data_IF_008548364067
#
_entry.id   IF_008548364067
#
_cell.length_a   1.000
_cell.length_b   1.000
_cell.length_c   1.000
_cell.angle_alpha   90.00
_cell.angle_beta   90.00
_cell.angle_gamma   90.00
#
_symmetry.space_group_name_H-M   'P 1'
#
loop_
_entity.id
_entity.type
_entity.pdbx_description
1 polymer ?
#
# COMPACT_ATOMS: atom_id res chain seq x y z
N UNK A 1 -12.36 1.74 21.09
CA UNK A 1 -10.49 1.59 21.08
C UNK A 1 -10.56 0.39 21.54
N UNK A 2 -10.56 -0.41 22.78
CA UNK A 2 -10.27 -1.58 23.58
C UNK A 2 -10.29 -2.76 22.18
N UNK A 3 -11.49 -2.75 21.33
CA UNK A 3 -11.54 -3.80 20.50
C UNK A 3 -10.45 -3.86 19.00
N UNK A 4 -10.36 -2.53 18.47
CA UNK A 4 -9.58 -2.24 17.54
C UNK A 4 -8.44 -2.11 17.74
N UNK A 5 -7.77 -1.90 19.60
CA UNK A 5 -5.96 -1.70 19.62
C UNK A 5 -6.13 -3.59 19.97
N UNK A 6 -7.11 -4.08 20.45
CA UNK A 6 -6.35 -5.59 19.95
C UNK A 6 -6.93 -6.39 18.82
N UNK A 7 -7.61 -6.09 18.03
CA UNK A 7 -7.19 -6.73 16.29
C UNK A 7 -5.82 -6.28 16.26
N UNK A 8 -5.40 -4.87 16.21
CA UNK A 8 -4.14 -4.70 15.93
C UNK A 8 -2.96 -5.65 16.44
N UNK A 9 -3.17 -5.66 18.01
CA UNK A 9 -2.22 -7.11 18.52
C UNK A 9 -2.29 -8.69 18.28
N UNK A 10 -3.77 -8.94 17.76
CA UNK A 10 -3.94 -9.92 16.83
C UNK A 10 -3.21 -10.17 15.52
N UNK A 11 -3.03 -9.46 15.23
CA UNK A 11 -2.73 -9.19 13.34
C UNK A 11 -1.34 -8.87 13.89
N UNK A 12 -0.55 -8.16 15.11
CA UNK A 12 0.61 -8.14 15.25
C UNK A 12 1.42 -9.18 16.03
N UNK A 13 0.77 -10.28 16.65
CA UNK A 13 0.88 -11.45 17.63
C UNK A 13 1.36 -13.02 16.02
N UNK A 14 0.00 -12.68 14.89
CA UNK A 14 0.20 -13.61 14.17
C UNK A 14 0.78 -13.53 13.06
N UNK A 15 1.18 -12.20 13.04
CA UNK A 15 2.38 -11.82 11.64
C UNK A 15 3.60 -11.87 12.62
N UNK A 16 4.26 -11.67 13.63
CA UNK A 16 5.49 -12.17 14.65
C UNK A 16 5.20 -13.33 14.98
N UNK A 17 4.46 -14.68 14.55
CA UNK A 17 4.49 -16.04 14.19
C UNK A 17 5.27 -16.45 12.73
N UNK A 18 4.17 -15.35 12.09
CA UNK A 18 4.40 -16.28 10.31
C UNK A 18 6.12 -15.91 10.20
N UNK A 19 6.40 -14.56 11.22
CA UNK A 19 7.82 -13.87 10.85
C UNK A 19 8.71 -14.75 11.63
N UNK A 20 8.84 -14.96 12.47
CA UNK A 20 9.75 -16.57 13.43
C UNK A 20 9.55 -17.61 12.62
N UNK A 21 8.65 -18.14 12.29
CA UNK A 21 8.31 -19.23 11.40
C UNK A 21 8.73 -19.26 10.46
N UNK A 22 9.17 -18.58 9.68
CA UNK A 22 9.23 -18.37 8.18
C UNK A 22 8.45 -18.26 7.56
N UNK A 23 6.76 -18.35 7.90
CA UNK A 23 5.74 -18.56 7.15
C UNK A 23 5.88 -17.51 5.88
N UNK A 24 6.02 -16.45 5.99
CA UNK A 24 5.60 -15.22 5.24
C UNK A 24 6.75 -15.77 3.96
N UNK A 25 8.06 -16.25 4.53
CA UNK A 25 8.63 -16.55 3.10
C UNK A 25 8.38 -17.89 2.49
N UNK A 26 7.21 -18.44 3.11
CA UNK A 26 6.48 -19.05 2.51
C UNK A 26 5.77 -19.05 1.29
N UNK A 27 4.83 -17.63 1.97
CA UNK A 27 3.56 -17.18 1.08
C UNK A 27 4.32 -16.64 0.43
N UNK A 28 5.88 -16.04 0.29
CA UNK A 28 6.71 -15.19 -0.93
C UNK A 28 7.22 -15.72 -2.06
N UNK A 29 7.42 -17.06 -1.51
CA UNK A 29 7.41 -18.32 -2.75
C UNK A 29 6.13 -18.55 -3.22
N UNK A 30 4.84 -18.97 -2.73
CA UNK A 30 4.09 -18.93 -3.60
C UNK A 30 2.99 -17.73 -4.54
N UNK A 31 3.17 -16.64 -3.49
CA UNK A 31 2.54 -15.90 -4.81
C UNK A 31 3.03 -15.21 -5.62
N UNK A 32 3.07 -15.40 -7.27
CA UNK A 32 3.84 -14.87 -7.71
C UNK A 32 3.55 -13.02 -8.52
N UNK A 33 4.20 -12.70 -8.98
CA UNK A 33 4.75 -11.21 -9.15
C UNK A 33 3.49 -10.58 -9.39
N UNK A 34 2.89 -10.79 -10.49
CA UNK A 34 1.28 -10.38 -11.23
C UNK A 34 0.24 -9.66 -10.25
N UNK A 35 0.44 -11.10 -9.16
CA UNK A 35 -1.07 -10.80 -8.04
C UNK A 35 -0.10 -9.56 -7.44
N UNK A 36 1.19 -9.32 -6.50
CA UNK A 36 1.59 -8.51 -5.68
C UNK A 36 1.48 -7.27 -6.67
N UNK A 37 1.34 -6.64 -7.87
CA UNK A 37 0.72 -6.06 -8.57
C UNK A 37 0.11 -5.41 -9.22
N UNK A 38 -0.77 -7.04 -8.39
CA UNK A 38 -2.35 -6.70 -8.60
C UNK A 38 -2.70 -5.71 -7.56
N UNK A 39 -2.21 -6.54 -6.23
CA UNK A 39 -2.42 -5.70 -5.14
C UNK A 39 -2.18 -4.43 -5.14
N UNK A 40 -1.12 -4.09 -5.63
CA UNK A 40 -0.23 -2.41 -5.52
C UNK A 40 -1.53 -1.68 -6.69
N UNK A 41 -1.59 -2.12 -7.95
CA UNK A 41 -2.61 -1.87 -8.77
C UNK A 41 -3.87 -1.15 -8.18
N UNK A 42 -4.86 -2.23 -7.68
CA UNK A 42 -5.81 -2.41 -6.74
C UNK A 42 -5.67 -1.31 -6.16
N UNK A 43 -4.76 -1.72 -4.91
CA UNK A 43 -4.70 -0.29 -3.68
C UNK A 43 -4.77 1.07 -4.06
N UNK A 44 -3.66 1.33 -5.40
CA UNK A 44 -3.62 2.73 -5.72
C UNK A 44 -4.93 3.31 -6.83
N UNK A 45 -5.57 3.02 -7.09
CA UNK A 45 -7.09 2.93 -7.73
C UNK A 45 -8.19 2.94 -6.60
N UNK A 46 -7.99 2.00 -5.35
CA UNK A 46 -9.18 2.39 -4.78
C UNK A 46 -8.90 3.58 -3.83
N UNK A 47 -7.32 3.89 -3.36
CA UNK A 47 -7.30 5.45 -2.85
C UNK A 47 -7.69 6.55 -3.88
N UNK A 48 -7.44 6.52 -4.88
CA UNK A 48 -7.91 7.54 -6.10
C UNK A 48 -9.75 7.53 -5.89
N UNK A 49 -10.24 6.29 -5.97
CA UNK A 49 -12.00 5.85 -5.94
C UNK A 49 -12.15 6.90 -4.66
N UNK A 50 -11.32 6.57 -3.86
CA UNK A 50 -12.03 7.14 -2.20
C UNK A 50 -11.70 9.02 -2.17
N UNK A 51 -10.69 9.22 -2.89
CA UNK A 51 -10.70 10.65 -3.03
C UNK A 51 -11.65 11.53 -3.89
N UNK A 52 -11.86 11.01 -4.77
CA UNK A 52 -12.60 11.26 -5.46
C UNK A 52 -13.97 11.07 -5.19
N UNK A 53 -14.60 10.26 -4.43
CA UNK A 53 -15.77 10.25 -3.72
C UNK A 53 -16.34 10.56 -2.79
N UNK A 54 -15.18 10.54 -2.00
CA UNK A 54 -15.60 10.51 -0.02
C UNK A 54 -14.73 12.87 -0.30
N UNK A 55 -14.15 12.94 -0.97
CA UNK A 55 -13.36 14.20 -0.68
C UNK A 55 -13.77 15.12 -1.82
N UNK A 56 -13.96 14.59 -2.96
CA UNK A 56 -13.95 15.61 -4.27
C UNK A 56 -15.28 16.20 -4.81
N UNK A 57 -16.09 14.98 -4.96
CA UNK A 57 -17.16 14.62 -5.07
C UNK A 57 -18.68 15.78 -4.04
N UNK A 58 -17.93 15.67 -3.43
CA UNK A 58 -18.64 16.58 -2.38
C UNK A 58 -18.28 17.77 -2.08
N UNK A 59 -17.67 18.55 -2.41
CA UNK A 59 -17.29 20.07 -2.72
C UNK A 59 -18.19 20.93 -3.56
N UNK A 60 -18.35 21.94 -3.35
CA UNK A 60 -18.40 22.54 -4.38
C UNK A 60 -18.03 23.53 -5.06
N UNK A 61 -18.71 24.33 -5.99
CA UNK A 61 -17.95 25.16 -6.96
C UNK A 61 -16.96 26.38 -6.37
N UNK A 62 -17.45 27.10 -5.76
CA UNK A 62 -16.69 28.06 -5.20
C UNK A 62 -17.30 28.72 -3.34
N UNK A 63 -17.98 27.50 -2.36
CA UNK A 63 -18.54 27.83 -1.34
C UNK A 63 -18.12 26.35 -0.99
N UNK A 64 -17.64 26.18 0.61
CA UNK A 64 -16.85 27.58 1.65
C UNK A 64 -15.20 27.63 0.34
N UNK A 65 -14.89 29.35 0.56
CA UNK A 65 -14.02 30.14 0.23
C UNK A 65 -12.96 29.57 0.11
N UNK A 66 -12.26 28.73 1.09
CA UNK A 66 -10.83 27.96 0.87
C UNK A 66 -11.25 26.70 1.22
N UNK A 67 -12.19 26.01 0.53
CA UNK A 67 -12.26 24.67 0.78
C UNK A 67 -13.45 24.36 -0.78
N UNK A 68 -12.97 24.23 -2.22
CA UNK A 68 -13.84 24.21 -3.17
C UNK A 68 -13.68 23.64 -4.32
N UNK A 69 -14.33 23.08 -5.24
CA UNK A 69 -13.07 22.40 -6.69
C UNK A 69 -12.52 23.68 -7.58
N UNK A 70 -12.76 24.81 -7.38
CA UNK A 70 -11.99 25.76 -7.99
C UNK A 70 -10.32 25.53 -7.21
N UNK A 71 -9.98 25.16 -5.46
CA UNK A 71 -8.68 24.84 -5.33
C UNK A 71 -8.48 23.15 -5.63
N UNK A 72 -9.40 22.42 -6.02
CA UNK A 72 -8.97 21.38 -6.45
C UNK A 72 -8.70 21.10 -7.90
N UNK A 73 -8.91 22.26 -8.92
CA UNK A 73 -8.62 22.13 -10.21
C UNK A 73 -6.99 22.48 -10.00
N UNK A 74 -6.78 23.80 -9.42
CA UNK A 74 -6.10 24.24 -9.22
C UNK A 74 -4.62 23.71 -8.94
N UNK A 75 -5.01 22.86 -7.45
CA UNK A 75 -3.89 21.63 -7.34
C UNK A 75 -3.80 20.91 -8.00
N UNK A 76 -4.92 20.29 -8.65
CA UNK A 76 -4.42 19.51 -10.13
C UNK A 76 -3.74 20.20 -11.08
N UNK A 77 -4.02 21.40 -11.71
CA UNK A 77 -3.49 21.89 -12.90
C UNK A 77 -2.16 21.81 -12.22
N UNK A 78 -1.47 22.70 -11.24
CA UNK A 78 -0.25 22.33 -10.50
C UNK A 78 0.31 21.47 -10.80
N UNK A 79 -0.24 19.92 -9.82
CA UNK A 79 0.23 19.17 -9.90
C UNK A 79 0.48 17.97 -11.89
N UNK A 80 -0.12 18.53 -12.74
CA UNK A 80 0.03 18.20 -14.18
C UNK A 80 1.24 19.13 -14.38
N UNK A 81 1.15 20.11 -14.56
CA UNK A 81 2.35 20.89 -15.06
C UNK A 81 3.91 21.05 -14.38
N UNK A 82 3.44 20.48 -13.05
CA UNK A 82 4.95 20.11 -12.69
C UNK A 82 5.70 18.70 -12.11
N UNK A 83 4.86 17.91 -13.09
CA UNK A 83 4.81 16.47 -13.43
C UNK A 83 6.91 16.24 -13.85
N UNK A 84 6.96 17.05 -14.78
CA UNK A 84 8.11 16.71 -15.39
C UNK A 84 9.30 17.76 -14.69
N UNK A 85 8.70 18.52 -14.19
CA UNK A 85 10.35 19.53 -12.69
C UNK A 85 10.45 18.48 -11.65
N UNK A 86 11.78 17.96 -12.19
CA UNK A 86 12.21 16.71 -10.86
C UNK A 86 12.54 17.35 -9.57
N UNK A 87 12.71 18.49 -9.56
CA UNK A 87 12.55 19.39 -8.04
C UNK A 87 11.15 20.41 -7.51
N UNK A 88 10.12 19.89 -8.23
CA UNK A 88 9.19 20.90 -7.45
C UNK A 88 8.68 20.26 -6.28
N UNK A 89 8.56 21.03 -4.88
CA UNK A 89 8.39 20.27 -3.59
C UNK A 89 6.63 19.95 -3.48
N UNK A 90 6.24 19.67 -4.66
CA UNK A 90 3.88 19.31 -4.17
C UNK A 90 3.65 19.18 -3.05
N UNK A 91 4.13 18.29 -2.58
CA UNK A 91 3.62 17.97 -1.49
C UNK A 91 3.54 18.95 -0.66
N UNK A 92 4.75 19.44 -0.09
CA UNK A 92 5.37 20.10 0.96
C UNK A 92 4.61 21.62 0.64
N UNK A 93 4.70 21.98 -0.41
CA UNK A 93 3.96 23.23 -0.65
C UNK A 93 2.55 23.30 -0.49
N UNK A 94 1.63 22.48 -1.32
CA UNK A 94 0.41 22.12 -0.86
C UNK A 94 -0.11 21.30 0.86
N UNK A 95 0.34 21.10 1.08
CA UNK A 95 0.50 20.45 2.69
C UNK A 95 0.70 21.78 3.65
N UNK A 96 1.57 23.32 3.19
CA UNK A 96 2.14 24.44 4.00
C UNK A 96 0.57 25.39 3.49
N UNK A 97 0.17 25.28 2.52
CA UNK A 97 -0.90 26.14 1.96
C UNK A 97 -2.45 25.23 2.64
N UNK A 98 -2.68 24.11 2.33
CA UNK A 98 -4.04 23.72 3.37
C UNK A 98 -3.58 23.96 4.97
N UNK A 99 -2.51 24.07 5.39
CA UNK A 99 -2.13 23.86 6.91
C UNK A 99 -2.85 25.21 7.40
N UNK A 100 -2.57 26.75 6.07
CA UNK A 100 -2.54 27.81 6.33
C UNK A 100 -4.22 28.12 6.15
N UNK A 101 -4.94 27.56 5.21
CA UNK A 101 -6.50 27.19 5.11
C UNK A 101 -7.17 26.90 6.42
N UNK A 102 -6.85 25.54 6.80
CA UNK A 102 -7.28 25.31 7.84
C UNK A 102 -6.97 26.24 9.17
N UNK A 103 -5.71 26.70 9.55
CA UNK A 103 -5.62 27.82 10.50
C UNK A 103 -6.60 29.23 10.07
N UNK A 104 -6.72 29.61 8.97
CA UNK A 104 -7.96 30.92 8.94
C UNK A 104 -9.13 30.26 9.07
N UNK A 105 -9.25 29.07 8.50
CA UNK A 105 -11.06 28.60 8.85
C UNK A 105 -11.00 28.53 10.32
N UNK A 106 -10.61 28.03 11.46
CA UNK A 106 -10.78 27.86 12.85
C UNK A 106 -10.63 29.36 12.98
N UNK A 107 -9.35 30.34 12.93
CA UNK A 107 -9.55 31.98 13.52
C UNK A 107 -10.80 32.49 12.65
N UNK A 108 -11.56 32.15 11.72
CA UNK A 108 -13.06 32.64 11.34
C UNK A 108 -13.97 31.67 11.97
N UNK A 109 -13.84 30.43 12.27
CA UNK A 109 -15.18 30.09 13.01
C UNK A 109 -15.16 30.38 14.35
N UNK A 110 -14.13 30.55 15.49
CA UNK A 110 -14.04 31.30 16.18
C UNK A 110 -14.05 29.88 17.44
N UNK A 111 -13.20 28.92 16.43
CA UNK A 111 -12.85 27.43 17.18
C UNK A 111 -11.24 27.93 17.61
N UNK A 112 -11.22 27.02 19.04
CA UNK A 112 -9.80 26.80 19.35
C UNK A 112 -8.85 26.43 18.54
N UNK A 113 -7.55 27.42 18.38
CA UNK A 113 -6.57 27.10 17.81
C UNK A 113 -5.93 26.41 18.39
N UNK A 114 -4.44 25.11 17.90
CA UNK A 114 -3.92 24.58 19.35
C UNK A 114 -3.35 25.04 19.92
N UNK A 115 -3.31 24.54 21.13
CA UNK A 115 -2.32 25.47 21.97
C UNK A 115 -1.80 24.32 22.87
N UNK A 116 -0.45 24.28 23.50
CA UNK A 116 0.69 23.79 24.23
C UNK A 116 0.18 23.18 25.23
N UNK A 117 -0.10 21.95 24.72
CA UNK A 117 -0.67 20.54 25.45
C UNK A 117 0.34 19.73 25.54
N UNK A 118 0.99 19.31 26.39
CA UNK A 118 2.09 18.17 26.99
C UNK A 118 1.10 17.00 26.96
N UNK A 119 1.33 16.23 26.07
CA UNK A 119 0.67 14.78 25.76
C UNK A 119 0.96 14.08 27.62
N UNK A 120 0.17 13.27 27.94
CA UNK A 120 0.20 12.20 28.50
C UNK A 120 -0.18 10.60 28.00
N UNK A 121 0.65 9.79 28.70
CA UNK A 121 0.44 8.19 28.19
C UNK A 121 -1.18 7.81 29.26
N UNK A 122 -1.81 7.69 28.10
CA UNK A 122 -3.13 7.02 28.85
C UNK A 122 -2.94 5.40 28.08
N UNK A 123 -2.90 4.33 29.22
CA UNK A 123 -3.30 3.04 29.24
C UNK A 123 -4.50 2.81 28.69
N UNK A 124 -4.51 1.86 27.50
CA UNK A 124 -5.79 1.23 26.78
C UNK A 124 -5.57 -0.13 27.60
N UNK A 125 -6.64 -0.68 28.26
CA UNK A 125 -7.10 -2.22 28.17
C UNK A 125 -7.30 -3.06 26.75
N UNK A 126 -6.57 -3.02 25.91
CA UNK A 126 -7.38 -4.14 24.98
C UNK A 126 -8.33 -5.10 25.25
N UNK A 127 -9.45 -5.24 24.20
CA UNK A 127 -10.31 -6.41 24.52
C UNK A 127 -10.29 -7.17 23.72
N UNK A 128 -9.41 -8.53 23.65
CA UNK A 128 -8.85 -9.62 23.32
C UNK A 128 -10.06 -10.40 22.86
N UNK A 129 -11.30 -11.06 23.56
CA UNK A 129 -11.98 -11.76 23.85
C UNK A 129 -13.67 -10.80 24.11
N UNK A 130 -14.31 -10.93 23.28
CA UNK A 130 -15.41 -10.34 23.91
C UNK A 130 -16.36 -11.85 24.05
N UNK A 131 -17.17 -11.67 25.07
CA UNK A 131 -18.36 -12.40 25.74
C UNK A 131 -18.99 -12.67 23.97
N UNK A 132 -19.01 -13.71 23.59
CA UNK A 132 -20.21 -13.60 21.78
C UNK A 132 -19.17 -14.04 20.96
N UNK A 133 -19.52 -13.07 19.83
CA UNK A 133 -18.67 -12.92 19.14
C UNK A 133 -17.47 -12.45 18.56
N UNK A 134 -16.72 -12.49 19.67
CA UNK A 134 -14.88 -11.72 19.42
C UNK A 134 -14.48 -10.66 18.41
N UNK A 135 -15.18 -9.77 18.43
CA UNK A 135 -15.08 -8.76 17.24
C UNK A 135 -13.41 -8.23 16.86
N UNK A 136 -12.77 -8.39 17.73
CA UNK A 136 -11.19 -8.36 17.70
C UNK A 136 -10.44 -9.48 16.79
N UNK A 137 -11.01 -10.23 16.86
CA UNK A 137 -10.48 -11.69 16.57
C UNK A 137 -11.16 -11.72 15.04
N UNK A 138 -12.36 -11.36 14.75
CA UNK A 138 -12.90 -11.42 12.75
C UNK A 138 -12.18 -10.06 12.24
N UNK A 139 -11.96 -9.14 12.79
CA UNK A 139 -11.22 -7.88 12.16
C UNK A 139 -9.90 -8.10 12.26
N UNK A 140 -9.00 -9.10 13.01
CA UNK A 140 -8.03 -9.61 13.03
C UNK A 140 -7.75 -10.32 11.87
N UNK A 141 -8.40 -11.23 11.60
CA UNK A 141 -8.88 -12.05 10.53
C UNK A 141 -9.15 -11.77 8.81
N UNK A 142 -9.48 -10.26 9.04
CA UNK A 142 -9.88 -9.50 7.71
C UNK A 142 -8.97 -8.78 7.39
N UNK A 143 -7.96 -8.47 8.59
CA UNK A 143 -7.10 -7.60 8.18
C UNK A 143 -5.76 -7.72 8.05
N UNK A 144 -5.48 -9.65 8.74
CA UNK A 144 -3.84 -10.42 8.26
C UNK A 144 -3.53 -10.43 7.13
N UNK A 145 -4.45 -10.61 6.06
CA UNK A 145 -4.38 -10.69 4.63
C UNK A 145 -3.67 -9.07 3.95
N UNK A 146 -4.24 -7.91 4.34
CA UNK A 146 -3.81 -6.89 3.88
C UNK A 146 -2.77 -6.33 4.16
N UNK A 147 -2.21 -6.38 5.46
CA UNK A 147 -1.37 -6.71 6.11
C UNK A 147 0.27 -7.39 5.77
N UNK A 148 -0.08 -8.44 5.77
CA UNK A 148 0.93 -9.52 5.25
C UNK A 148 0.99 -8.84 3.60
N UNK A 149 -0.21 -8.63 2.48
CA UNK A 149 -0.10 -8.38 1.24
C UNK A 149 0.78 -7.13 0.74
N UNK A 150 0.27 -6.06 2.06
CA UNK A 150 0.07 -4.27 1.31
C UNK A 150 1.27 -4.06 2.33
N UNK A 151 1.10 -4.49 3.39
CA UNK A 151 2.38 -3.78 4.30
C UNK A 151 3.53 -4.26 4.71
N UNK A 152 3.87 -5.55 3.99
CA UNK A 152 4.78 -6.51 4.09
C UNK A 152 5.71 -6.89 2.91
N UNK A 153 4.60 -7.78 1.77
CA UNK A 153 5.35 -8.61 0.85
C UNK A 153 5.30 -7.28 -0.53
N UNK A 154 4.20 -6.04 -0.73
CA UNK A 154 4.68 -5.20 -1.53
C UNK A 154 5.39 -4.02 -1.08
N UNK A 155 5.12 -4.02 -0.35
CA UNK A 155 6.82 -3.21 0.45
C UNK A 155 7.92 -3.84 0.25
N UNK A 156 8.54 -4.66 0.40
CA UNK A 156 9.59 -5.51 0.74
C UNK A 156 9.52 -5.23 -1.21
N UNK A 157 9.06 -5.43 -2.19
CA UNK A 157 8.74 -5.64 -3.51
C UNK A 157 9.23 -4.14 -4.12
N UNK A 158 8.00 -3.66 -3.50
CA UNK A 158 8.41 -1.74 -3.76
C UNK A 158 9.86 -1.00 -3.44
N UNK A 159 10.25 -1.47 -2.66
CA UNK A 159 11.43 -0.88 -1.89
C UNK A 159 12.34 -1.43 -3.17
N UNK A 160 12.37 -2.83 -3.55
CA UNK A 160 13.62 -3.38 -4.84
C UNK A 160 13.23 -2.81 -5.91
N UNK A 161 11.99 -2.00 -6.38
CA UNK A 161 11.66 -1.58 -7.61
C UNK A 161 12.00 0.13 -7.85
N UNK A 162 11.87 0.73 -6.70
CA UNK A 162 12.50 2.06 -6.31
C UNK A 162 13.83 2.18 -5.80
N UNK A 163 14.37 1.25 -5.42
CA UNK A 163 16.00 1.66 -4.91
C UNK A 163 16.72 0.07 -5.18
N UNK A 164 16.82 -0.33 -6.36
CA UNK A 164 17.76 -1.46 -6.91
C UNK A 164 19.11 -1.21 -6.35
N UNK A 165 19.90 -0.30 -6.16
CA UNK A 165 21.00 0.14 -5.74
C UNK A 165 21.28 -0.02 -4.30
N UNK A 166 20.25 -0.25 -3.41
CA UNK A 166 20.25 -0.46 -2.06
C UNK A 166 19.84 -1.92 -1.94
N UNK A 167 20.59 -2.41 -0.74
CA UNK A 167 20.19 -4.06 0.30
C UNK A 167 18.59 -4.01 0.41
N UNK A 168 17.64 -4.73 -0.42
CA UNK A 168 16.01 -4.81 0.11
C UNK A 168 15.80 -5.42 1.07
N UNK A 169 14.88 -5.02 2.22
CA UNK A 169 14.54 -5.22 3.16
C UNK A 169 13.78 -6.78 3.13
N UNK A 170 14.31 -7.60 4.05
CA UNK A 170 12.98 -8.57 4.19
C UNK A 170 11.99 -8.72 4.47
N UNK A 171 11.35 -9.20 4.48
CA UNK A 171 9.68 -10.13 4.24
C UNK A 171 9.80 -9.93 6.16
N UNK A 172 10.89 -10.91 6.56
CA UNK A 172 11.22 -11.06 8.33
C UNK A 172 10.97 -9.96 8.92
N UNK A 173 12.41 -8.98 8.47
CA UNK A 173 12.50 -7.95 9.04
C UNK A 173 11.15 -7.01 9.25
N UNK A 174 10.78 -6.78 7.97
CA UNK A 174 9.38 -5.63 7.67
C UNK A 174 8.40 -6.31 8.50
N UNK A 175 8.35 -7.23 8.66
CA UNK A 175 7.03 -8.20 9.38
C UNK A 175 6.87 -7.88 10.85
N UNK A 176 8.48 -8.20 11.42
CA UNK A 176 8.85 -7.75 13.15
C UNK A 176 8.20 -6.46 13.00
N UNK A 177 8.91 -5.74 12.33
CA UNK A 177 8.86 -4.20 12.74
C UNK A 177 7.22 -4.24 12.51
N UNK A 178 6.75 -4.59 12.06
CA UNK A 178 5.40 -4.24 11.81
C UNK A 178 4.48 -5.05 13.22
N UNK A 179 5.09 -6.36 13.74
CA UNK A 179 4.73 -6.90 14.84
C UNK A 179 4.76 -6.30 16.16
N UNK A 180 6.24 -4.85 15.89
CA UNK A 180 6.56 -4.92 17.39
C UNK A 180 5.69 -3.65 17.46
N UNK A 181 5.53 -2.54 16.24
CA UNK A 181 4.83 -1.43 16.23
C UNK A 181 3.50 -1.47 16.88
N UNK A 182 2.79 -2.58 16.37
CA UNK A 182 1.28 -2.91 16.68
C UNK A 182 0.96 -3.74 18.58
N UNK A 183 2.13 -4.31 19.02
CA UNK A 183 2.19 -5.45 20.29
C UNK A 183 2.82 -3.92 21.46
N UNK A 184 3.42 -3.38 20.87
CA UNK A 184 3.64 -2.00 21.91
C UNK A 184 3.26 -0.71 21.81
N UNK A 185 2.20 0.01 20.41
CA UNK A 185 1.82 0.69 20.57
C UNK A 185 0.63 1.14 20.58
N UNK A 186 -0.23 0.14 20.68
CA UNK A 186 -2.09 0.17 20.72
C UNK A 186 -2.13 0.15 22.50
N UNK A 187 -1.30 -0.32 23.29
CA UNK A 187 -1.31 -0.34 25.12
C UNK A 187 -1.75 1.20 25.54
N UNK A 188 -1.37 2.02 24.59
CA UNK A 188 -0.80 3.58 24.90
C UNK A 188 -2.16 4.09 23.68
N UNK A 189 -3.11 3.28 23.13
CA UNK A 189 -4.10 3.78 22.74
C UNK A 189 -4.28 4.08 21.12
N UNK A 190 -2.97 3.50 20.75
CA UNK A 190 -2.97 3.60 19.06
C UNK A 190 -3.14 3.03 18.25
N UNK A 191 -4.01 3.91 17.19
CA UNK A 191 -4.46 2.55 16.16
C UNK A 191 -3.65 1.80 16.03
N UNK A 192 -4.25 0.38 15.41
CA UNK A 192 -3.48 -0.41 14.45
C UNK A 192 -2.64 0.46 13.86
N UNK A 193 -1.60 -0.19 13.24
CA UNK A 193 0.03 0.48 12.47
C UNK A 193 0.71 -0.24 11.18
N UNK A 194 0.96 -0.45 10.07
CA UNK A 194 1.40 -0.65 9.25
C UNK A 194 2.56 -0.09 8.57
N UNK A 195 3.76 -0.41 7.78
CA UNK A 195 4.36 0.31 6.79
C UNK A 195 3.05 -0.08 5.05
N UNK A 196 3.54 0.86 4.56
CA UNK A 196 2.15 0.65 3.57
C UNK A 196 3.31 1.43 1.74
N UNK A 197 3.09 0.30 1.10
CA UNK A 197 3.59 0.76 -0.19
C UNK A 197 3.29 2.27 -0.71
N UNK A 198 2.19 2.64 -0.66
CA UNK A 198 1.40 3.56 -1.07
C UNK A 198 2.39 4.73 0.10
N UNK A 199 2.54 4.80 0.96
CA UNK A 199 3.46 5.73 2.22
C UNK A 199 5.16 5.71 1.59
N UNK A 200 5.39 4.66 0.91
CA UNK A 200 7.02 4.72 0.11
C UNK A 200 7.01 5.06 -0.94
N UNK A 201 5.81 4.76 -1.88
CA UNK A 201 5.68 5.43 -3.12
C UNK A 201 5.85 7.01 -3.18
N UNK A 202 4.77 7.47 -2.27
CA UNK A 202 4.67 9.06 -1.94
C UNK A 202 6.20 9.75 -1.75
N UNK A 203 6.55 9.12 -0.54
CA UNK A 203 8.25 9.44 -0.02
C UNK A 203 9.08 9.60 -1.24
N UNK A 204 9.12 8.33 -1.73
CA UNK A 204 9.87 8.21 -3.21
C UNK A 204 9.89 9.27 -4.48
N UNK A 205 8.56 9.40 -4.60
CA UNK A 205 7.57 10.82 -5.76
C UNK A 205 8.07 11.98 -5.44
N UNK A 206 7.85 12.64 -4.07
CA UNK A 206 8.41 13.52 -3.44
C UNK A 206 10.07 13.79 -2.94
N UNK A 207 11.14 13.02 -3.96
CA UNK A 207 12.31 13.39 -3.77
C UNK A 207 13.11 12.16 -2.39
N UNK A 208 12.14 12.03 -1.62
CA UNK A 208 13.04 10.89 -0.76
C UNK A 208 14.10 9.48 -1.21
N UNK A 209 15.18 9.48 -0.93
CA UNK A 209 15.86 8.26 -1.54
C UNK A 209 16.77 7.66 -0.19
N UNK A 210 16.49 8.16 0.83
CA UNK A 210 16.79 7.39 2.25
C UNK A 210 15.86 8.04 3.33
N UNK A 211 15.76 6.54 4.20
CA UNK A 211 14.95 6.73 5.25
C UNK A 211 15.44 8.20 6.42
N UNK A 212 16.20 8.90 5.86
CA UNK A 212 16.39 9.85 7.13
C UNK A 212 14.76 11.37 6.92
N UNK A 213 14.24 11.13 5.62
CA UNK A 213 13.03 12.20 5.73
C UNK A 213 11.70 10.89 6.44
N UNK A 214 11.90 9.78 6.54
CA UNK A 214 10.74 9.41 7.28
C UNK A 214 11.05 8.80 8.93
N UNK A 215 12.64 9.19 9.40
CA UNK A 215 13.10 9.61 10.67
C UNK A 215 12.73 11.18 10.84
N UNK A 216 12.93 12.28 10.19
CA UNK A 216 12.30 13.55 10.25
C UNK A 216 11.13 13.81 10.63
N UNK A 217 10.25 12.93 9.67
CA UNK A 217 8.78 13.29 9.57
C UNK A 217 8.67 12.33 10.74
N UNK A 218 9.26 11.25 10.85
CA UNK A 218 8.47 10.58 12.30
C UNK A 218 8.56 11.35 14.03
N UNK A 219 9.89 12.12 14.38
CA UNK A 219 10.69 12.55 14.82
C UNK A 219 9.51 14.41 15.22
N UNK A 220 9.42 14.72 13.88
CA UNK A 220 8.31 16.09 13.88
C UNK A 220 7.06 15.68 14.45
N UNK A 221 6.48 14.48 13.56
CA UNK A 221 5.23 14.06 14.40
C UNK A 221 5.36 13.73 15.77
N UNK A 222 6.03 13.18 16.55
CA UNK A 222 6.38 12.92 17.54
C UNK A 222 7.02 14.32 18.70
N UNK A 223 7.40 15.26 17.89
CA UNK A 223 7.20 16.93 18.94
C UNK A 223 5.68 17.27 19.20
N UNK A 224 4.99 17.51 17.64
CA UNK A 224 3.86 17.77 17.50
C UNK A 224 2.85 16.75 18.27
N UNK A 225 2.54 15.45 18.54
CA UNK A 225 2.24 14.69 19.33
C UNK A 225 2.50 15.03 20.63
N UNK A 226 3.48 15.16 21.10
CA UNK A 226 3.89 15.37 22.74
C UNK A 226 3.93 16.92 23.45
N UNK A 227 3.54 17.85 22.33
CA UNK A 227 4.05 19.35 22.61
C UNK A 227 2.22 19.95 22.61
N UNK A 228 1.06 19.11 21.30
CA UNK A 228 0.03 19.72 20.97
C UNK A 228 -1.53 18.60 21.81
N UNK A 229 -0.96 17.34 21.57
CA UNK A 229 -2.31 16.36 21.47
C UNK A 229 -2.77 16.47 21.00
N UNK A 230 -4.06 15.83 21.59
CA UNK A 230 -5.48 16.01 21.33
C UNK A 230 -5.86 17.46 20.52
N UNK A 231 -5.30 18.57 20.64
CA UNK A 231 -5.82 20.03 20.23
C UNK A 231 -5.13 20.45 19.06
N UNK A 232 -4.29 19.65 18.61
CA UNK A 232 -3.64 19.70 16.83
C UNK A 232 -5.52 19.03 16.31
N UNK A 233 -5.98 17.79 16.56
CA UNK A 233 -6.97 17.30 16.19
C UNK A 233 -8.27 18.31 15.89
N UNK A 234 -8.44 19.17 16.52
CA UNK A 234 -9.26 21.00 15.50
C UNK A 234 -8.91 21.22 14.97
N UNK A 235 -7.49 21.39 14.47
CA UNK A 235 -6.90 22.16 13.35
C UNK A 235 -7.50 21.27 12.28
N UNK A 236 -6.95 20.11 12.15
CA UNK A 236 -6.89 19.08 11.09
C UNK A 236 -8.21 18.62 10.47
N UNK A 237 -9.04 18.86 11.51
CA UNK A 237 -10.67 18.67 11.04
C UNK A 237 -11.23 19.82 9.83
N UNK A 238 -10.56 20.81 10.11
CA UNK A 238 -10.41 21.76 8.76
C UNK A 238 -9.02 21.73 7.44
N UNK A 239 -8.62 20.92 7.76
CA UNK A 239 -7.94 20.44 6.25
C UNK A 239 -8.53 20.15 5.24
N UNK A 240 -8.45 21.28 4.08
CA UNK A 240 -9.44 21.56 3.16
C UNK A 240 -9.21 19.99 2.29
N UNK A 241 -10.25 19.30 2.36
CA UNK A 241 -10.96 18.15 1.32
C UNK A 241 -10.00 18.54 -0.09
N UNK A 242 -10.30 19.68 -0.68
CA UNK A 242 -9.52 20.45 -2.02
C UNK A 242 -8.64 19.56 -2.37
N UNK A 243 -7.46 20.00 -1.61
CA UNK A 243 -6.28 19.85 -1.55
C UNK A 243 -6.09 18.50 -0.97
N UNK A 244 -6.35 18.12 0.00
CA UNK A 244 -6.11 16.41 -0.04
C UNK A 244 -6.40 15.46 -0.43
N UNK A 245 -7.65 15.75 -1.81
CA UNK A 245 -8.30 15.08 -2.21
C UNK A 245 -7.17 14.44 -3.77
N UNK A 246 -6.82 15.93 -4.00
CA UNK A 246 -5.67 15.52 -5.54
C UNK A 246 -4.17 15.20 -4.57
N UNK A 247 -4.16 15.34 -3.24
CA UNK A 247 -2.57 14.82 -3.16
C UNK A 247 -3.04 12.72 -2.76
N UNK A 248 -4.28 13.18 -2.38
CA UNK A 248 -4.15 11.30 -2.15
C UNK A 248 -4.53 10.80 -3.68
N UNK A 249 -4.84 11.54 -4.01
CA UNK A 249 -5.00 11.36 -6.15
C UNK A 249 -3.51 10.93 -6.51
N UNK A 250 -2.60 12.09 -6.28
CA UNK A 250 -1.42 11.94 -6.95
C UNK A 250 -0.32 10.91 -6.49
N UNK A 251 -0.47 10.02 -5.29
CA UNK A 251 -0.14 9.37 -4.04
C UNK A 251 -0.64 8.25 -4.87
N UNK A 252 -1.85 8.02 -4.95
CA UNK A 252 -2.84 6.64 -5.80
C UNK A 252 -2.16 6.64 -7.01
N UNK A 253 -2.27 7.27 -7.62
CA UNK A 253 -1.07 7.62 -9.35
C UNK A 253 -0.09 6.49 -9.12
N UNK A 254 0.71 7.29 -8.10
CA UNK A 254 1.77 7.01 -7.98
C UNK A 254 2.03 4.83 -7.84
N UNK A 255 1.84 4.79 -6.84
CA UNK A 255 1.16 3.27 -6.35
C UNK A 255 0.69 2.31 -7.27
N UNK A 256 -0.44 2.91 -8.55
CA UNK A 256 -1.03 2.57 -9.81
C UNK A 256 0.20 1.95 -10.86
N UNK A 257 1.08 3.07 -11.32
CA UNK A 257 2.03 3.00 -11.86
C UNK A 257 3.26 1.50 -11.75
N UNK A 258 3.46 1.62 -10.45
CA UNK A 258 3.93 0.09 -10.42
C UNK A 258 3.23 -1.46 -11.80
N UNK A 259 2.34 -1.37 -11.96
CA UNK A 259 1.65 -2.22 -12.83
C UNK A 259 2.34 -2.04 -13.82
N UNK A 260 2.63 -0.97 -14.69
CA UNK A 260 3.41 -0.53 -15.89
C UNK A 260 4.50 -1.69 -16.18
N UNK A 261 5.29 -1.68 -14.44
CA UNK A 261 6.52 -2.28 -14.66
C UNK A 261 6.41 -3.98 -14.88
N UNK A 262 5.44 -4.67 -14.95
CA UNK A 262 5.36 -5.96 -14.62
C UNK A 262 5.74 -6.65 -15.50
N UNK A 263 5.58 -6.42 -17.09
CA UNK A 263 6.27 -6.48 -18.25
C UNK A 263 7.35 -6.14 -18.36
N UNK A 264 7.93 -5.40 -17.74
CA UNK A 264 9.36 -4.09 -18.28
C UNK A 264 10.04 -4.01 -17.04
N UNK A 265 11.14 -5.30 -16.62
CA UNK A 265 11.97 -4.56 -15.55
C UNK A 265 11.67 -5.17 -14.42
N UNK A 266 10.67 -5.91 -14.76
CA UNK A 266 10.19 -6.82 -12.99
C UNK A 266 11.28 -7.55 -12.05
N UNK A 267 11.52 -7.77 -11.60
CA UNK A 267 12.64 -8.36 -10.80
C UNK A 267 12.59 -9.88 -11.00
N UNK A 268 11.68 -10.10 -11.24
CA UNK A 268 11.38 -11.85 -11.89
C UNK A 268 12.56 -12.10 -12.94
N UNK A 269 12.31 -10.90 -14.08
CA UNK A 269 12.79 -11.26 -15.18
C UNK A 269 13.88 -11.31 -15.18
N UNK A 270 15.04 -10.71 -14.01
CA UNK A 270 16.32 -10.38 -14.03
C UNK A 270 16.94 -11.55 -13.71
N UNK A 271 17.44 -12.40 -14.76
CA UNK A 271 18.54 -13.55 -14.63
C UNK A 271 20.10 -13.28 -13.63
N UNK A 272 20.70 -13.41 -12.81
CA UNK A 272 21.72 -13.70 -12.50
C UNK A 272 22.37 -14.75 -13.55
N UNK A 273 23.23 -14.21 -14.75
CA UNK A 273 23.68 -15.49 -15.83
C UNK A 273 25.07 -15.95 -14.76
N UNK A 274 25.04 -17.26 -14.85
CA UNK A 274 26.20 -18.13 -14.33
C UNK A 274 27.24 -17.95 -14.76
N UNK A 275 27.88 -17.12 -13.64
CA UNK A 275 29.58 -16.79 -13.94
C UNK A 275 29.90 -15.28 -14.37
N UNK A 276 29.19 -14.59 -14.63
CA UNK A 276 29.64 -13.23 -15.10
C UNK A 276 28.98 -11.74 -14.57
N UNK A 277 28.53 -12.22 -13.68
CA UNK A 277 27.65 -11.04 -12.61
C UNK A 277 26.94 -9.72 -13.83
N UNK A 278 26.55 -10.11 -15.06
CA UNK A 278 25.79 -9.62 -16.03
C UNK A 278 24.55 -9.65 -15.81
N UNK A 279 23.49 -8.90 -14.97
CA UNK A 279 22.32 -9.06 -14.97
C UNK A 279 21.67 -9.07 -16.42
N UNK A 280 20.95 -10.47 -17.34
CA UNK A 280 20.41 -10.30 -18.25
C UNK A 280 18.97 -10.39 -18.30
N UNK A 281 17.90 -9.34 -19.01
CA UNK A 281 16.71 -9.26 -18.70
C UNK A 281 16.13 -11.02 -19.11
N UNK A 282 15.43 -11.75 -18.81
CA UNK A 282 14.23 -12.76 -19.66
C UNK A 282 13.75 -11.92 -20.90
N UNK A 283 13.67 -12.30 -21.89
CA UNK A 283 12.45 -12.36 -22.65
C UNK A 283 11.29 -12.82 -22.53
N UNK A 284 10.27 -11.99 -22.39
CA UNK A 284 9.06 -13.06 -22.26
C UNK A 284 8.32 -13.04 -23.46
N UNK A 285 7.50 -14.33 -23.93
CA UNK A 285 6.83 -14.42 -25.07
C UNK A 285 5.64 -13.46 -24.89
N UNK A 286 4.71 -13.01 -25.74
CA UNK A 286 3.27 -12.49 -25.82
C UNK A 286 2.22 -13.17 -25.17
N UNK A 287 2.07 -14.56 -24.83
CA UNK A 287 1.41 -14.91 -24.25
C UNK A 287 2.01 -15.39 -22.78
N UNK A 288 2.78 -15.03 -22.73
CA UNK A 288 3.39 -14.82 -20.79
C UNK A 288 3.26 -13.35 -20.77
N UNK A 289 3.45 -12.93 -21.41
CA UNK A 289 3.13 -11.59 -20.99
C UNK A 289 1.65 -10.94 -20.92
N UNK A 290 0.77 -11.67 -21.72
CA UNK A 290 -0.93 -11.55 -22.06
C UNK A 290 -1.39 -12.09 -20.66
N UNK A 291 -0.48 -13.50 -20.44
CA UNK A 291 -0.88 -14.23 -18.93
C UNK A 291 -0.33 -13.53 -17.75
N UNK A 292 0.78 -12.60 -17.18
CA UNK A 292 0.71 -12.32 -16.42
C UNK A 292 -0.08 -10.92 -16.17
N UNK A 293 -0.57 -9.89 -17.56
CA UNK A 293 -1.27 -9.01 -17.24
C UNK A 293 -2.84 -9.05 -17.35
N UNK A 294 -3.36 -10.16 -17.28
CA UNK A 294 -4.42 -11.16 -17.04
C UNK A 294 -4.60 -11.40 -15.63
N UNK A 295 -3.69 -11.75 -15.25
CA UNK A 295 -4.02 -12.39 -13.35
C UNK A 295 -3.61 -11.11 -12.85
N UNK A 296 -2.65 -9.97 -13.01
CA UNK A 296 -2.44 -8.59 -12.06
C UNK A 296 -3.93 -7.87 -12.68
N UNK A 297 -4.84 -7.74 -13.60
CA UNK A 297 -5.90 -6.81 -13.94
C UNK A 297 -7.12 -7.95 -12.85
N UNK A 298 -7.33 -9.08 -12.95
CA UNK A 298 -7.73 -10.29 -12.25
C UNK A 298 -8.10 -10.06 -10.79
N UNK A 299 -6.95 -9.66 -10.41
CA UNK A 299 -6.68 -9.30 -8.70
C UNK A 299 -7.09 -7.85 -8.56
N UNK A 300 -6.72 -6.54 -9.40
CA UNK A 300 -7.17 -5.68 -9.28
C UNK A 300 -8.70 -5.74 -9.71
N UNK A 301 -9.19 -6.07 -10.21
CA UNK A 301 -10.67 -6.15 -10.41
C UNK A 301 -11.52 -6.98 -9.11
N UNK A 302 -10.90 -7.75 -8.71
CA UNK A 302 -11.63 -8.50 -7.37
C UNK A 302 -11.18 -7.38 -5.97
N UNK A 303 -10.59 -6.45 -6.26
CA UNK A 303 -9.94 -5.98 -5.06
C UNK A 303 -11.08 -4.68 -5.60
N UNK A 304 -11.29 -4.20 -6.42
CA UNK A 304 -12.29 -2.94 -6.81
C UNK A 304 -13.47 -3.49 -6.26
N UNK A 305 -13.99 -4.46 -6.71
CA UNK A 305 -15.43 -5.21 -7.05
C UNK A 305 -15.80 -4.83 -5.68
N UNK A 306 -15.18 -5.73 -4.73
CA UNK A 306 -15.57 -6.11 -3.62
C UNK A 306 -15.02 -5.68 -2.31
N UNK A 307 -14.19 -4.53 -2.74
CA UNK A 307 -13.60 -3.64 -1.84
C UNK A 307 -12.83 -4.02 -0.64
N UNK A 308 -11.75 -5.42 -0.85
CA UNK A 308 -11.64 -6.60 -0.25
C UNK A 308 -10.30 -6.82 -0.80
N UNK A 309 -9.02 -6.52 -0.39
CA UNK A 309 -7.80 -7.27 -0.58
C UNK A 309 -7.67 -8.54 -1.00
N UNK A 310 -7.85 -9.27 0.05
CA UNK A 310 -8.02 -10.91 -0.16
C UNK A 310 -9.16 -11.23 -0.72
N UNK A 311 -10.04 -10.77 -1.40
CA UNK A 311 -11.00 -11.35 -2.35
C UNK A 311 -9.94 -11.31 -3.85
N UNK A 312 -9.46 -10.05 -4.06
CA UNK A 312 -8.47 -9.16 -5.42
C UNK A 312 -7.73 -10.96 -5.18
N UNK A 313 -6.67 -10.83 -4.36
CA UNK A 313 -5.37 -11.61 -3.84
C UNK A 313 -6.15 -13.50 -4.32
N UNK A 314 -7.09 -14.32 -3.70
CA UNK A 314 -7.76 -15.15 -3.89
C UNK A 314 -8.10 -15.27 -5.94
N UNK A 315 -8.65 -14.35 -6.34
CA UNK A 315 -9.07 -13.97 -7.69
C UNK A 315 -7.60 -14.02 -8.12
N UNK A 316 -6.69 -13.59 -7.91
CA UNK A 316 -5.35 -13.56 -8.69
C UNK A 316 -4.51 -14.80 -9.07
N UNK A 317 -4.85 -15.52 -7.38
CA UNK A 317 -4.22 -17.09 -7.31
C UNK A 317 -4.73 -18.11 -8.06
N UNK A 318 -6.28 -17.99 -8.08
CA UNK A 318 -7.22 -18.89 -9.09
C UNK A 318 -7.14 -18.67 -10.46
N UNK A 319 -6.66 -17.67 -11.15
CA UNK A 319 -6.44 -16.88 -12.09
C UNK A 319 -5.06 -17.37 -12.44
N UNK A 320 -3.79 -17.40 -12.23
CA UNK A 320 -2.56 -17.96 -12.28
C UNK A 320 -2.91 -19.46 -12.22
N UNK A 321 -3.45 -19.98 -11.03
CA UNK A 321 -3.80 -21.96 -10.93
C UNK A 321 -4.04 -21.90 -12.00
N UNK A 322 -5.15 -21.33 -13.06
CA UNK A 322 -5.66 -22.21 -14.28
C UNK A 322 -4.71 -21.99 -15.05
N UNK A 323 -4.22 -21.00 -15.88
CA UNK A 323 -3.13 -20.93 -16.40
C UNK A 323 -1.70 -21.90 -16.45
N UNK A 324 -1.43 -22.14 -14.88
CA UNK A 324 -0.30 -23.25 -14.49
C UNK A 324 -0.79 -24.38 -14.74
N UNK A 325 -2.13 -24.90 -14.75
CA UNK A 325 -2.86 -26.17 -14.90
C UNK A 325 -3.16 -26.57 -16.24
N UNK A 326 -3.05 -24.76 -17.19
CA UNK A 326 -3.51 -25.49 -18.66
C UNK A 326 -2.30 -25.95 -19.42
N UNK A 327 -1.51 -25.25 -18.70
CA UNK A 327 0.28 -25.57 -19.30
C UNK A 327 0.62 -26.83 -19.31
N UNK A 328 0.52 -27.32 -17.43
CA UNK A 328 1.20 -28.79 -17.86
C UNK A 328 -0.25 -29.87 -18.20
N UNK A 329 -1.50 -29.55 -18.76
CA UNK A 329 -2.69 -30.32 -19.43
C UNK A 329 -2.02 -30.08 -20.96
N UNK A 330 -1.24 -29.29 -21.35
CA UNK A 330 -0.95 -28.99 -22.91
C UNK A 330 0.24 -29.99 -22.98
N UNK A 331 1.42 -30.12 -22.06
CA UNK A 331 2.32 -30.08 -22.17
C UNK A 331 2.42 -32.22 -22.00
N UNK A 332 1.47 -32.55 -21.25
CA UNK A 332 0.90 -33.97 -20.66
C UNK A 332 0.26 -34.62 -22.21
N UNK A 333 -0.64 -33.86 -22.66
CA UNK A 333 -1.15 -33.91 -24.05
C UNK A 333 -0.27 -34.23 -25.50
N UNK A 334 0.88 -33.37 -25.63
CA UNK A 334 1.53 -33.33 -26.08
C UNK A 334 2.63 -34.50 -25.99
N UNK A 335 3.27 -34.87 -25.39
CA UNK A 335 3.80 -36.31 -24.85
C UNK A 335 2.98 -37.18 -25.15
N UNK A 336 1.41 -37.17 -24.86
CA UNK A 336 0.81 -38.51 -25.23
C UNK A 336 0.71 -38.60 -26.69
N UNK A 337 0.54 -37.49 -27.48
CA UNK A 337 0.76 -37.43 -29.07
C UNK A 337 1.46 -38.13 -29.24
N UNK A 338 3.12 -37.45 -28.91
CA UNK A 338 4.12 -37.61 -29.83
C UNK A 338 4.74 -39.47 -29.38
N UNK A 339 4.34 -39.70 -28.11
CA UNK A 339 4.22 -41.40 -27.94
C UNK A 339 3.48 -41.91 -28.85
N UNK A 340 2.08 -41.93 -29.22
CA UNK A 340 1.16 -42.71 -30.12
C UNK A 340 1.70 -43.06 -31.48
N UNK A 341 2.30 -41.10 -31.92
CA UNK A 341 2.74 -41.36 -33.67
C UNK A 341 4.24 -41.84 -33.47
N UNK A 342 4.83 -42.14 -32.66
CA UNK A 342 6.31 -43.02 -32.50
C UNK A 342 6.30 -44.39 -31.94
N UNK A 343 4.86 -44.80 -31.97
CA UNK A 343 4.94 -46.26 -32.16
C UNK A 343 3.87 -46.85 -33.17
N UNK A 344 3.10 -45.95 -34.04
CA UNK A 344 2.91 -46.15 -35.10
C UNK A 344 3.38 -46.31 -36.45
N UNK A 345 4.41 -45.43 -36.00
CA UNK A 345 6.08 -45.86 -37.31
C UNK A 345 6.89 -46.64 -37.01
N UNK A 346 6.38 -47.74 -35.94
CA UNK A 346 7.51 -48.84 -35.85
C UNK A 346 6.78 -50.21 -35.82
N UNK A 347 5.47 -49.81 -36.64
CA UNK A 347 4.99 -51.46 -36.94
C UNK A 347 4.50 -51.15 -38.03
#
# INVERSE_FOLDING_TARGET
MGVVTAAGQWVGAAVLIMSVTGLLKGVVRVVPLPVVKGIQLGAGLSLILGAGSSLLQPLHWGHPALDNRVWALIAFLVLIGTQKLSRFPYALLFFILALLFAFIQVAISHESLPWLYAWHPRFVMPHWVGNGDSPALWMAIGQLPLTTLNSIIAVSALSQDLLPELPTPSVTSIGISVALMNLSSTWFGSMPVCHGAGGLAAQYRFGARSGSSIVVLGAFKLVLGLMFGETLVDLLKHYPKSLLGIMVIAAGLELAKVGNSLNQGATDLWNTAAGQGLLRQRDLSDDERLERWTVMLMTTAGILAFRNDAVGFFAGMLCHGAYRLSERLTKRYSHRAFSTEHEALLH
#
